data_IF_164590810941
#
_entry.id   IF_164590810941
#
_cell.length_a   1.000
_cell.length_b   1.000
_cell.length_c   1.000
_cell.angle_alpha   90.00
_cell.angle_beta   90.00
_cell.angle_gamma   90.00
#
_symmetry.space_group_name_H-M   'P 1'
#
loop_
_entity.id
_entity.type
_entity.pdbx_description
1 polymer ?
#
# COMPACT_ATOMS: atom_id res chain seq x y z
N UNK A 1 3.10 11.46 15.53
CA UNK A 1 2.60 12.73 15.95
C UNK A 1 2.14 14.02 14.66
N UNK A 2 1.01 14.11 14.07
CA UNK A 2 0.41 14.84 13.17
C UNK A 2 -0.52 15.96 13.48
N UNK A 3 -0.72 16.68 12.78
CA UNK A 3 -2.18 17.11 12.79
C UNK A 3 -3.22 16.49 12.98
N UNK A 4 -4.74 16.98 13.84
CA UNK A 4 -5.62 16.26 13.66
C UNK A 4 -6.49 16.75 12.31
N UNK A 5 -6.54 15.51 11.97
CA UNK A 5 -6.85 15.71 10.01
C UNK A 5 -8.71 15.79 10.07
N UNK A 6 -8.73 16.82 9.55
CA UNK A 6 -9.97 17.87 9.41
C UNK A 6 -11.36 16.88 9.15
N UNK A 7 -11.52 15.64 8.85
CA UNK A 7 -12.39 14.80 8.10
C UNK A 7 -12.50 13.81 9.11
N UNK A 8 -13.97 13.10 9.30
CA UNK A 8 -14.21 11.90 9.88
C UNK A 8 -13.23 10.93 9.56
N UNK A 9 -11.92 10.51 10.03
CA UNK A 9 -10.89 9.20 9.82
C UNK A 9 -11.86 8.10 9.60
N UNK A 10 -13.03 7.90 10.61
CA UNK A 10 -13.56 6.83 10.79
C UNK A 10 -14.01 6.63 9.53
N UNK A 11 -14.13 5.65 8.72
CA UNK A 11 -15.07 4.91 7.76
C UNK A 11 -16.07 4.65 8.03
N UNK A 12 -17.82 4.66 7.76
CA UNK A 12 -18.83 4.54 8.62
C UNK A 12 -18.31 2.78 8.57
N UNK A 13 -19.01 2.78 10.19
CA UNK A 13 -18.53 1.60 11.32
C UNK A 13 -20.20 1.06 11.61
N UNK A 14 -20.20 -0.11 11.44
CA UNK A 14 -21.88 -0.60 11.47
C UNK A 14 -21.46 -0.57 13.22
N UNK A 15 -22.93 -0.38 13.37
CA UNK A 15 -23.66 -0.28 14.59
C UNK A 15 -22.59 -1.59 15.62
N UNK A 16 -23.17 -2.75 15.39
CA UNK A 16 -22.49 -4.09 15.94
C UNK A 16 -21.95 -4.99 14.48
N UNK A 17 -20.49 -5.15 14.86
CA UNK A 17 -19.82 -5.95 14.31
C UNK A 17 -20.69 -7.53 13.53
N UNK A 18 -21.36 -7.93 14.83
CA UNK A 18 -21.78 -9.38 15.09
C UNK A 18 -22.88 -9.55 13.70
N UNK A 19 -23.46 -8.39 13.36
CA UNK A 19 -23.93 -8.28 12.12
C UNK A 19 -23.80 -8.54 10.72
N UNK A 20 -22.39 -8.22 10.91
CA UNK A 20 -21.81 -7.92 9.29
C UNK A 20 -21.36 -9.76 8.86
N UNK A 21 -22.32 -10.22 7.35
CA UNK A 21 -21.72 -11.26 7.05
C UNK A 21 -20.35 -11.59 6.94
N UNK A 22 -20.14 -12.62 7.33
CA UNK A 22 -18.67 -13.24 6.49
C UNK A 22 -18.39 -12.94 4.93
N UNK A 23 -17.94 -12.51 4.83
CA UNK A 23 -17.29 -12.67 3.27
C UNK A 23 -17.53 -13.80 2.15
N UNK A 24 -18.21 -13.57 1.33
CA UNK A 24 -18.65 -14.58 0.37
C UNK A 24 -18.03 -14.49 -1.00
N UNK A 25 -16.59 -15.20 -0.92
CA UNK A 25 -16.03 -15.19 -2.94
C UNK A 25 -16.67 -15.26 -3.65
N UNK A 26 -16.59 -14.16 -4.66
CA UNK A 26 -17.26 -14.43 -5.87
C UNK A 26 -17.27 -15.84 -6.95
N UNK A 27 -17.88 -16.13 -7.42
CA UNK A 27 -17.72 -16.94 -8.92
C UNK A 27 -16.42 -16.32 -9.94
N UNK A 28 -15.20 -16.72 -10.21
CA UNK A 28 -14.71 -16.42 -11.00
C UNK A 28 -14.49 -17.06 -12.69
N UNK A 29 -15.26 -16.42 -13.48
CA UNK A 29 -15.05 -17.00 -14.68
C UNK A 29 -13.85 -16.42 -15.43
N UNK A 30 -13.39 -15.59 -15.57
CA UNK A 30 -11.97 -15.11 -15.86
C UNK A 30 -11.14 -14.12 -15.01
N UNK A 31 -9.58 -14.93 -14.45
CA UNK A 31 -8.89 -14.42 -13.45
C UNK A 31 -8.85 -12.62 -14.32
N UNK A 32 -8.56 -11.78 -13.03
CA UNK A 32 -7.98 -10.82 -13.06
C UNK A 32 -6.08 -11.04 -12.95
N UNK A 33 -5.60 -10.38 -14.03
CA UNK A 33 -4.03 -10.10 -14.03
C UNK A 33 -3.45 -8.84 -13.83
N UNK A 34 -2.87 -8.91 -13.14
CA UNK A 34 -2.13 -7.48 -12.92
C UNK A 34 -1.00 -7.49 -13.12
N UNK A 35 -0.91 -6.14 -14.56
CA UNK A 35 0.74 -5.76 -14.97
C UNK A 35 1.54 -5.17 -14.60
N UNK A 36 2.52 -4.88 -14.75
CA UNK A 36 3.84 -4.20 -14.43
C UNK A 36 3.73 -2.53 -14.97
N UNK A 37 3.05 -1.42 -13.85
CA UNK A 37 3.09 -0.03 -14.16
C UNK A 37 3.56 0.15 -15.51
N UNK A 38 4.67 0.52 -15.62
CA UNK A 38 5.61 0.57 -16.60
C UNK A 38 5.10 0.21 -18.03
N UNK A 39 4.57 -0.58 -18.47
CA UNK A 39 4.13 -1.31 -19.13
C UNK A 39 2.65 -1.86 -19.32
N UNK A 40 1.82 -0.64 -19.18
CA UNK A 40 0.29 -0.88 -18.62
C UNK A 40 -0.80 0.38 -19.75
N UNK A 41 0.03 0.36 -21.06
CA UNK A 41 -0.25 1.68 -21.60
C UNK A 41 -2.00 1.63 -21.59
N UNK A 42 -2.54 0.32 -22.20
CA UNK A 42 -4.31 0.70 -22.10
C UNK A 42 -4.78 0.95 -20.42
N UNK A 43 -3.98 0.17 -19.43
CA UNK A 43 -4.58 0.24 -18.21
C UNK A 43 -4.40 1.79 -17.68
N UNK A 44 -3.52 2.40 -17.74
CA UNK A 44 -3.48 3.90 -17.61
C UNK A 44 -4.78 4.74 -17.75
N UNK A 45 -5.28 4.40 -19.00
CA UNK A 45 -6.64 5.04 -19.05
C UNK A 45 -7.76 4.54 -18.07
N UNK A 46 -7.88 3.26 -17.93
CA UNK A 46 -8.90 2.59 -17.08
C UNK A 46 -8.68 3.18 -15.44
N UNK A 47 -7.51 2.65 -15.28
CA UNK A 47 -7.33 3.37 -14.01
C UNK A 47 -7.45 4.50 -13.51
N UNK A 48 -6.94 5.78 -14.61
CA UNK A 48 -7.41 6.79 -14.29
C UNK A 48 -9.12 7.59 -14.36
N UNK A 49 -9.45 6.78 -15.54
CA UNK A 49 -10.91 6.71 -15.36
C UNK A 49 -11.73 6.23 -13.88
N UNK A 50 -11.30 4.96 -13.34
CA UNK A 50 -11.50 4.54 -12.26
C UNK A 50 -11.35 5.85 -10.90
N UNK A 51 -10.05 6.03 -10.81
CA UNK A 51 -10.39 7.32 -9.64
C UNK A 51 -10.75 8.31 -9.69
N UNK A 52 -10.65 9.16 -10.82
CA UNK A 52 -11.92 10.29 -11.28
C UNK A 52 -12.83 9.76 -11.26
N UNK A 53 -13.86 9.00 -11.44
CA UNK A 53 -15.09 8.42 -10.54
C UNK A 53 -15.02 8.43 -9.41
N UNK A 54 -13.67 7.66 -8.57
CA UNK A 54 -14.26 7.51 -7.21
C UNK A 54 -13.65 9.24 -6.48
N UNK A 55 -12.92 9.95 -7.32
CA UNK A 55 -13.10 11.40 -6.76
C UNK A 55 -14.18 12.27 -6.89
N UNK A 56 -15.11 12.42 -8.04
CA UNK A 56 -16.31 12.65 -8.15
C UNK A 56 -17.57 12.34 -7.35
N UNK A 57 -17.25 10.91 -6.48
CA UNK A 57 -18.22 11.11 -5.81
C UNK A 57 -17.95 11.72 -4.40
N UNK A 58 -16.18 11.87 -3.48
CA UNK A 58 -16.04 12.69 -2.79
C UNK A 58 -17.19 14.15 -2.74
N UNK A 59 -17.58 14.55 -4.02
CA UNK A 59 -18.17 15.69 -4.41
C UNK A 59 -19.52 15.74 -3.57
N UNK A 60 -20.03 14.55 -4.24
CA UNK A 60 -21.46 14.12 -4.12
C UNK A 60 -22.01 13.47 -2.88
N UNK A 61 -21.35 12.43 -1.91
CA UNK A 61 -21.76 12.19 -1.35
C UNK A 61 -20.77 11.76 -0.26
N UNK A 62 -20.04 12.23 0.58
CA UNK A 62 -19.37 12.40 1.26
C UNK A 62 -19.39 11.28 2.55
N UNK A 63 -20.11 10.49 2.68
CA UNK A 63 -20.56 9.37 3.60
C UNK A 63 -20.59 8.25 2.44
N UNK A 64 -20.02 7.91 1.61
CA UNK A 64 -20.10 6.67 0.43
C UNK A 64 -19.36 5.99 0.87
N UNK A 65 -18.66 4.63 1.37
CA UNK A 65 -17.96 4.20 1.43
C UNK A 65 -17.29 3.81 0.28
N UNK A 66 -17.18 3.63 -0.50
CA UNK A 66 -16.90 3.26 -1.74
C UNK A 66 -15.70 4.86 -2.41
N UNK A 67 -15.99 5.93 -2.13
CA UNK A 67 -15.11 7.13 -2.53
C UNK A 67 -13.96 7.22 -2.10
N UNK A 68 -12.80 7.90 -2.87
CA UNK A 68 -11.72 7.55 -2.45
C UNK A 68 -10.83 7.86 -1.65
N UNK A 69 -11.18 9.16 -1.15
CA UNK A 69 -10.81 9.30 0.65
C UNK A 69 -11.34 8.33 1.47
N UNK A 70 -12.73 7.69 1.44
CA UNK A 70 -13.12 6.99 2.26
C UNK A 70 -12.09 5.69 2.43
N UNK A 71 -11.71 5.16 0.75
CA UNK A 71 -10.85 3.95 0.96
C UNK A 71 -9.52 4.58 1.17
N UNK A 72 -8.92 6.05 1.36
CA UNK A 72 -8.06 6.12 1.70
C UNK A 72 -7.98 6.29 3.84
N UNK A 73 -9.26 6.60 3.96
CA UNK A 73 -9.78 6.12 5.77
C UNK A 73 -9.89 5.05 6.14
N UNK A 74 -10.02 4.02 5.03
CA UNK A 74 -9.64 2.21 5.64
C UNK A 74 -8.39 2.28 5.89
N UNK A 75 -7.04 2.45 5.54
CA UNK A 75 -5.71 2.13 5.61
C UNK A 75 -5.85 3.52 6.93
N UNK A 76 -6.20 4.31 7.14
CA UNK A 76 -6.23 5.41 8.53
C UNK A 76 -6.51 4.58 9.28
N UNK A 77 -7.82 4.20 9.64
CA UNK A 77 -8.23 3.48 10.55
C UNK A 77 -7.58 2.60 11.14
N UNK A 78 -7.12 1.31 10.00
CA UNK A 78 -6.53 0.19 10.51
C UNK A 78 -4.80 0.47 11.15
N UNK A 79 -4.50 1.61 10.75
CA UNK A 79 -2.90 1.80 11.42
C UNK A 79 -2.80 2.96 12.21
N UNK A 80 -3.86 3.41 12.45
CA UNK A 80 -3.78 4.47 13.57
C UNK A 80 -4.72 4.65 14.59
N UNK A 81 -4.79 3.11 15.18
CA UNK A 81 -5.25 3.14 16.48
C UNK A 81 -7.74 2.94 16.65
N UNK A 82 -8.07 3.31 15.18
CA UNK A 82 -9.13 3.66 15.41
C UNK A 82 -10.06 2.48 15.76
N UNK A 83 -9.44 1.25 15.88
CA UNK A 83 -10.66 0.09 15.87
C UNK A 83 -9.87 -0.88 17.11
N UNK A 84 -10.60 -1.50 17.89
CA UNK A 84 -10.25 -1.98 19.11
C UNK A 84 -11.53 -3.30 19.12
N UNK A 85 -10.39 -4.16 18.85
CA UNK A 85 -11.12 -6.09 19.11
C UNK A 85 -10.86 -6.39 20.10
N UNK A 86 -11.83 -6.63 21.32
CA UNK A 86 -11.58 -7.71 22.54
C UNK A 86 -10.73 -6.83 23.67
N UNK A 87 -10.61 -5.41 23.81
CA UNK A 87 -9.75 -4.24 24.39
C UNK A 87 -8.45 -4.37 23.65
N UNK A 88 -8.24 -4.77 22.59
CA UNK A 88 -6.64 -4.73 22.43
C UNK A 88 -6.93 -3.64 21.10
N UNK A 89 -6.21 -2.25 20.72
CA UNK A 89 -6.38 -1.98 19.26
C UNK A 89 -6.04 -2.69 18.28
N UNK A 90 -6.77 -2.97 17.37
CA UNK A 90 -6.25 -3.20 15.69
C UNK A 90 -4.92 -2.55 15.56
N UNK A 91 -4.08 -3.06 15.42
CA UNK A 91 -2.11 -2.49 14.61
C UNK A 91 -2.09 -3.64 14.01
N UNK A 92 -2.57 -2.90 11.66
CA UNK A 92 -2.16 -4.10 11.05
C UNK A 92 -0.85 -4.15 10.51
N UNK A 93 -0.01 -3.14 10.68
CA UNK A 93 1.70 -2.84 10.92
C UNK A 93 2.55 -3.42 12.05
N UNK A 94 3.94 -3.41 11.70
CA UNK A 94 4.73 -3.96 12.87
C UNK A 94 4.77 -5.85 12.92
N UNK A 95 3.93 -6.75 12.16
CA UNK A 95 3.17 -7.68 12.47
C UNK A 95 2.90 -8.47 11.74
N UNK A 96 2.62 -10.15 11.62
CA UNK A 96 2.14 -11.04 10.78
C UNK A 96 0.79 -10.70 9.94
N UNK A 97 0.25 -9.34 10.47
CA UNK A 97 -0.90 -8.96 9.73
C UNK A 97 -0.63 -8.01 8.94
N UNK A 98 0.58 -7.60 8.09
CA UNK A 98 0.54 -6.87 7.73
C UNK A 98 -0.18 -7.12 6.17
N UNK A 99 0.69 -8.21 5.56
CA UNK A 99 0.64 -8.99 4.43
C UNK A 99 -0.87 -9.25 3.74
N UNK A 100 -1.71 -10.00 4.68
CA UNK A 100 -2.53 -10.29 4.77
C UNK A 100 -3.93 -9.08 4.72
N UNK A 101 -3.84 -8.18 5.59
CA UNK A 101 -4.65 -7.03 5.30
C UNK A 101 -4.59 -6.09 4.01
N UNK A 102 -3.37 -6.33 3.84
CA UNK A 102 -3.28 -4.94 2.50
C UNK A 102 -3.81 -5.93 1.25
N UNK A 103 -3.55 -7.26 1.52
CA UNK A 103 -4.53 -8.34 0.09
C UNK A 103 -5.74 -8.26 0.43
N UNK A 104 -6.56 -7.99 1.40
CA UNK A 104 -7.88 -7.74 1.53
C UNK A 104 -8.33 -6.25 0.85
N UNK A 105 -7.35 -5.48 1.22
CA UNK A 105 -7.94 -4.42 1.21
C UNK A 105 -7.28 -3.85 -0.32
N UNK A 106 -6.93 -4.19 -0.72
CA UNK A 106 -6.47 -4.15 -2.33
C UNK A 106 -7.69 -5.33 -3.35
N UNK A 107 -8.03 -6.21 -2.62
CA UNK A 107 -8.75 -6.90 -3.39
C UNK A 107 -10.50 -6.15 -3.39
N UNK A 108 -10.61 -5.80 -2.60
CA UNK A 108 -11.77 -4.80 -2.42
C UNK A 108 -11.72 -3.51 -3.38
N UNK A 109 -10.42 -2.78 -3.25
CA UNK A 109 -10.48 -1.37 -4.41
C UNK A 109 -10.00 -2.11 -5.14
N UNK A 110 -9.68 -2.75 -5.79
CA UNK A 110 -9.43 -3.45 -7.68
C UNK A 110 -10.90 -3.54 -7.63
N UNK A 111 -11.94 -4.62 -7.02
CA UNK A 111 -13.21 -4.76 -7.49
C UNK A 111 -14.12 -3.41 -7.39
N UNK A 112 -13.89 -2.04 -6.88
CA UNK A 112 -14.52 -0.90 -6.61
C UNK A 112 -14.12 -0.28 -7.96
N UNK A 113 -12.83 -0.07 -8.02
CA UNK A 113 -13.09 0.34 -9.75
C UNK A 113 -13.31 -0.19 -10.78
N UNK A 114 -13.15 -1.63 -10.76
CA UNK A 114 -13.70 -2.66 -12.11
C UNK A 114 -15.31 -2.27 -11.83
N UNK A 115 -16.00 -1.91 -10.94
CA UNK A 115 -17.43 -1.61 -10.52
C UNK A 115 -18.04 0.07 -11.11
N UNK A 116 -17.25 0.64 -10.88
CA UNK A 116 -17.26 1.82 -11.50
C UNK A 116 -16.78 2.14 -12.74
N UNK A 117 -15.82 1.86 -13.55
CA UNK A 117 -15.93 1.62 -14.60
C UNK A 117 -16.95 0.86 -15.45
N UNK A 118 -17.19 0.04 -15.28
CA UNK A 118 -18.46 -1.19 -15.96
C UNK A 118 -17.05 -2.69 -16.10
N UNK A 119 -15.84 -2.25 -16.04
CA UNK A 119 -14.95 -3.74 -16.09
C UNK A 119 -14.86 -4.32 -15.22
N UNK A 120 -15.68 -5.87 -15.12
CA UNK A 120 -15.25 -6.69 -14.31
C UNK A 120 -14.13 -7.90 -14.31
N UNK A 121 -13.58 -7.47 -15.16
CA UNK A 121 -12.07 -7.70 -15.32
C UNK A 121 -10.78 -6.98 -14.89
N UNK A 122 -11.44 -5.46 -14.71
CA UNK A 122 -9.92 -4.26 -14.57
C UNK A 122 -9.23 -5.24 -13.52
N UNK A 123 -7.66 -5.30 -12.95
CA UNK A 123 -6.81 -5.27 -12.54
C UNK A 123 -5.95 -4.23 -12.06
N UNK A 124 -5.62 -4.16 -10.94
CA UNK A 124 -4.84 -3.39 -10.51
C UNK A 124 -3.27 -3.36 -11.00
N UNK A 125 -2.89 -2.44 -12.08
CA UNK A 125 -1.28 -2.29 -12.10
C UNK A 125 -0.45 -2.62 -10.60
N UNK A 126 0.84 -2.86 -10.78
CA UNK A 126 1.41 -2.91 -9.32
C UNK A 126 3.18 -2.12 -10.23
N UNK A 127 3.60 -1.22 -9.12
CA UNK A 127 4.74 -0.32 -9.05
C UNK A 127 5.79 -1.50 -9.11
N UNK A 128 6.42 -1.96 -10.23
CA UNK A 128 7.35 -2.99 -10.47
C UNK A 128 8.87 -2.38 -10.08
N UNK A 129 9.23 -2.06 -8.72
CA UNK A 129 10.35 -1.30 -8.10
C UNK A 129 11.47 -2.22 -7.63
N UNK A 130 10.98 -3.78 -7.79
CA UNK A 130 12.18 -4.98 -7.69
C UNK A 130 12.67 -5.32 -9.22
N UNK A 131 12.24 -4.73 -9.92
CA UNK A 131 12.79 -4.96 -11.61
C UNK A 131 13.22 -3.34 -12.47
N UNK A 132 14.00 -3.34 -12.62
CA UNK A 132 15.34 -1.97 -13.23
C UNK A 132 14.38 -1.18 -13.60
N UNK A 133 13.63 -1.91 -14.99
CA UNK A 133 12.64 -0.74 -15.40
C UNK A 133 11.23 -0.15 -14.82
N UNK A 134 11.73 -0.54 -13.72
CA UNK A 134 9.67 0.18 -12.91
C UNK A 134 10.75 0.49 -11.44
N UNK A 135 12.05 1.10 -11.30
CA UNK A 135 12.71 1.37 -10.10
C UNK A 135 12.04 2.96 -10.22
N UNK A 136 11.50 3.77 -10.74
CA UNK A 136 11.46 5.15 -11.14
C UNK A 136 9.19 5.92 -11.22
N UNK A 137 9.49 6.76 -10.61
CA UNK A 137 8.15 6.69 -9.79
C UNK A 137 7.28 6.69 -11.94
N UNK A 138 6.22 5.96 -11.69
CA UNK A 138 5.65 5.80 -13.08
C UNK A 138 5.27 6.51 -13.74
N UNK A 139 5.08 7.17 -14.69
CA UNK A 139 4.48 8.32 -15.60
C UNK A 139 3.28 8.58 -15.69
N UNK A 140 2.66 7.99 -15.55
CA UNK A 140 1.59 8.20 -15.49
C UNK A 140 1.04 9.03 -14.01
N UNK A 141 1.61 8.86 -13.39
CA UNK A 141 1.47 9.76 -12.01
C UNK A 141 2.45 11.21 -11.95
N UNK A 142 2.86 11.26 -12.87
CA UNK A 142 3.72 12.79 -13.06
C UNK A 142 3.09 13.80 -14.27
N UNK A 143 1.66 13.39 -14.27
CA UNK A 143 0.64 14.45 -14.89
C UNK A 143 0.13 15.00 -14.34
N UNK A 144 0.29 16.76 -14.22
CA UNK A 144 -0.18 17.65 -13.23
C UNK A 144 -1.95 17.80 -14.20
N UNK A 145 -2.58 17.91 -13.58
CA UNK A 145 -4.38 17.60 -13.99
C UNK A 145 -5.18 16.13 -14.21
N UNK A 146 -4.35 15.29 -14.03
CA UNK A 146 -4.85 14.18 -13.87
C UNK A 146 -5.30 13.95 -12.55
N UNK A 147 -6.46 12.83 -12.47
CA UNK A 147 -6.98 12.25 -11.46
C UNK A 147 -5.63 11.49 -10.64
N UNK A 148 -4.54 10.85 -11.12
CA UNK A 148 -3.76 9.96 -10.66
C UNK A 148 -2.86 11.00 -9.76
N UNK A 149 -2.37 12.72 -10.50
CA UNK A 149 -1.60 13.32 -9.82
C UNK A 149 -1.49 13.12 -8.43
N UNK A 150 -0.47 13.48 -7.46
CA UNK A 150 -0.60 14.19 -6.20
C UNK A 150 0.89 15.04 -6.20
N UNK A 151 0.37 16.61 -5.66
CA UNK A 151 1.27 17.61 -5.69
C UNK A 151 2.18 17.81 -4.04
N UNK A 152 1.66 16.47 -3.60
CA UNK A 152 2.52 15.76 -2.08
C UNK A 152 3.54 14.58 -2.86
N UNK A 153 4.55 15.18 -3.47
CA UNK A 153 5.34 14.16 -3.63
C UNK A 153 6.54 15.21 -2.82
N UNK A 154 7.53 13.86 -2.67
CA UNK A 154 9.00 14.47 -2.70
C UNK A 154 9.62 15.29 -4.20
N UNK A 155 9.98 16.19 -4.09
CA UNK A 155 10.73 17.14 -5.26
C UNK A 155 11.77 15.96 -6.20
N UNK A 156 12.25 15.14 -5.27
CA UNK A 156 13.34 14.03 -5.75
C UNK A 156 12.99 13.27 -6.78
N UNK A 157 11.73 12.50 -6.48
CA UNK A 157 11.31 11.55 -7.09
C UNK A 157 10.90 11.66 -8.68
N UNK A 158 10.87 12.86 -9.31
CA UNK A 158 11.12 13.12 -10.73
C UNK A 158 11.91 13.31 -11.44
N UNK A 159 11.89 13.31 -12.72
CA UNK A 159 13.35 13.58 -13.67
C UNK A 159 14.10 12.17 -13.84
N UNK A 160 13.77 11.14 -13.75
CA UNK A 160 13.78 9.80 -13.87
C UNK A 160 14.88 8.93 -12.84
N UNK A 161 14.98 9.95 -11.85
CA UNK A 161 15.19 9.53 -10.61
C UNK A 161 15.51 7.69 -10.03
N UNK A 162 16.21 7.46 -9.75
CA UNK A 162 16.19 5.74 -9.41
C UNK A 162 15.48 5.68 -8.22
N UNK A 163 14.25 5.30 -7.81
CA UNK A 163 14.20 5.01 -6.34
C UNK A 163 15.70 4.39 -5.48
N UNK A 164 15.24 4.66 -4.49
CA UNK A 164 16.55 3.89 -3.49
C UNK A 164 15.76 3.39 -2.50
N UNK A 165 15.66 1.56 -2.68
CA UNK A 165 14.82 0.84 -1.73
C UNK A 165 15.27 0.83 -0.56
N UNK A 166 16.07 1.40 0.04
CA UNK A 166 16.82 1.72 1.23
C UNK A 166 16.73 2.81 2.14
N UNK A 167 15.73 4.14 1.55
CA UNK A 167 15.63 5.14 1.25
C UNK A 167 15.48 5.80 2.97
N UNK A 168 15.91 5.56 3.74
CA UNK A 168 15.95 6.91 5.05
C UNK A 168 15.69 8.17 5.10
N UNK A 169 15.64 9.26 4.12
CA UNK A 169 15.48 10.42 4.42
C UNK A 169 16.69 11.38 3.90
N UNK A 170 17.78 10.58 3.85
CA UNK A 170 19.45 10.85 2.94
C UNK A 170 19.01 10.42 1.70
N UNK A 171 19.55 11.03 0.65
CA UNK A 171 20.34 10.40 -0.83
C UNK A 171 21.48 9.83 -0.49
N UNK A 172 21.50 8.41 -0.69
CA UNK A 172 22.68 7.83 -0.68
C UNK A 172 23.66 8.93 -2.30
N UNK A 173 24.69 8.66 -1.83
CA UNK A 173 25.92 9.75 -2.85
C UNK A 173 26.31 8.09 -3.84
N UNK A 174 25.64 7.66 -5.21
CA UNK A 174 26.02 7.14 -5.84
C UNK A 174 25.71 7.05 -7.38
N UNK A 175 26.26 6.48 -8.09
CA UNK A 175 25.86 6.78 -9.29
C UNK A 175 24.69 5.68 -9.94
N UNK A 176 23.63 6.01 -10.44
CA UNK A 176 22.37 5.43 -10.77
C UNK A 176 22.76 4.26 -10.91
N UNK A 177 23.40 3.65 -11.49
CA UNK A 177 23.81 1.90 -11.84
C UNK A 177 24.01 1.46 -10.91
N UNK A 178 25.34 1.96 -9.74
CA UNK A 178 25.02 1.45 -8.50
C UNK A 178 24.10 0.94 -7.51
N UNK A 179 23.09 2.51 -7.48
CA UNK A 179 21.92 2.44 -6.87
C UNK A 179 21.21 1.35 -7.17
N UNK A 180 20.55 1.14 -8.29
CA UNK A 180 19.76 -0.20 -9.14
C UNK A 180 20.95 -1.71 -8.49
N UNK A 181 21.76 -1.67 -8.56
CA UNK A 181 22.71 -2.75 -7.90
C UNK A 181 22.39 -3.20 -6.66
N UNK A 182 22.63 -2.15 -5.87
CA UNK A 182 22.13 -2.11 -4.68
C UNK A 182 20.33 -2.57 -4.28
N UNK A 183 19.86 -1.98 -4.94
CA UNK A 183 18.45 -2.40 -4.75
C UNK A 183 17.70 -4.09 -5.11
N UNK A 184 19.23 -4.34 -6.22
CA UNK A 184 18.48 -6.19 -6.69
C UNK A 184 19.18 -6.60 -5.26
N UNK A 185 20.33 -6.14 -4.61
CA UNK A 185 20.90 -6.88 -4.11
C UNK A 185 20.31 -7.00 -2.35
N UNK A 186 19.48 -5.38 -2.08
CA UNK A 186 18.48 -5.42 -1.28
C UNK A 186 17.01 -6.75 -1.71
N UNK A 187 16.69 -6.48 -2.46
CA UNK A 187 15.54 -7.39 -2.95
C UNK A 187 15.98 -8.62 -2.75
N UNK A 188 16.85 -9.36 -3.38
CA UNK A 188 17.64 -10.60 -2.71
C UNK A 188 17.53 -11.06 -1.28
N UNK A 189 18.44 -9.98 -0.32
CA UNK A 189 18.45 -9.91 0.76
C UNK A 189 17.04 -10.20 1.58
N UNK A 190 16.55 -9.45 1.42
CA UNK A 190 14.79 -9.27 1.67
C UNK A 190 13.81 -10.57 1.62
N UNK A 191 14.13 -10.90 0.35
CA UNK A 191 13.54 -11.76 -0.16
C UNK A 191 13.78 -13.08 -0.25
N UNK A 192 14.86 -13.69 -0.24
CA UNK A 192 15.93 -15.08 0.17
C UNK A 192 16.71 -15.07 1.19
N UNK A 193 17.86 -14.10 1.85
CA UNK A 193 18.28 -14.80 2.67
C UNK A 193 17.94 -14.25 4.20
N UNK A 194 17.19 -13.25 4.42
CA UNK A 194 16.32 -12.64 5.37
C UNK A 194 15.04 -13.33 6.01
N UNK A 195 14.49 -14.31 4.84
CA UNK A 195 12.89 -14.55 5.06
C UNK A 195 13.19 -16.12 4.41
N UNK A 196 13.92 -16.66 5.44
CA UNK A 196 13.79 -18.70 5.27
C UNK A 196 12.83 -19.04 5.95
N UNK A 197 12.13 -18.25 6.73
CA UNK A 197 10.80 -19.04 7.15
C UNK A 197 9.84 -17.98 7.27
N UNK A 198 8.26 -18.08 7.53
CA UNK A 198 7.46 -17.64 7.59
C UNK A 198 7.27 -16.04 8.71
N UNK A 199 7.50 -16.38 10.03
CA UNK A 199 7.51 -15.29 10.81
C UNK A 199 8.54 -14.05 10.20
N UNK A 200 9.74 -14.50 9.90
CA UNK A 200 10.55 -13.69 8.93
C UNK A 200 10.26 -12.77 8.59
N UNK A 201 9.55 -13.42 7.12
CA UNK A 201 8.78 -12.46 5.81
C UNK A 201 7.30 -12.08 6.61
N UNK A 202 6.50 -12.65 7.11
CA UNK A 202 5.11 -11.74 7.90
C UNK A 202 5.10 -10.94 8.95
N UNK A 203 6.57 -11.02 9.72
CA UNK A 203 6.50 -10.36 11.19
C UNK A 203 6.21 -11.19 12.17
N UNK A 204 5.53 -10.80 13.42
CA UNK A 204 5.87 -11.17 14.42
C UNK A 204 4.68 -11.75 14.71
N UNK A 205 4.21 -12.90 15.36
CA UNK A 205 2.85 -12.48 16.05
C UNK A 205 1.94 -11.76 16.95
N UNK A 206 0.95 -11.31 16.31
CA UNK A 206 -0.18 -10.89 16.37
C UNK A 206 -1.13 -11.00 17.55
N UNK A 207 -1.04 -11.00 18.75
CA UNK A 207 -1.58 -11.97 19.63
C UNK A 207 -1.64 -11.24 20.64
N UNK A 208 -3.30 -11.85 21.44
CA UNK A 208 -3.37 -10.91 23.13
C UNK A 208 -2.60 -10.99 24.06
N UNK A 209 -2.12 -10.05 24.80
CA UNK A 209 -1.26 -9.43 25.91
C UNK A 209 0.24 -9.81 25.01
N UNK A 210 0.50 -9.65 23.40
CA UNK A 210 1.68 -9.41 22.66
C UNK A 210 1.93 -8.25 22.45
N UNK A 211 2.56 -7.58 23.18
CA UNK A 211 2.99 -6.13 22.25
C UNK A 211 4.64 -5.81 21.23
N UNK A 212 5.51 -6.75 21.00
CA UNK A 212 6.35 -6.96 20.14
C UNK A 212 5.70 -6.55 18.87
N UNK A 213 6.02 -5.52 18.42
CA UNK A 213 6.22 -4.91 16.91
C UNK A 213 7.47 -5.10 16.57
N UNK A 214 7.41 -6.26 15.59
CA UNK A 214 8.64 -6.70 14.77
C UNK A 214 7.91 -6.68 13.12
N UNK A 215 8.04 -5.96 12.33
CA UNK A 215 7.68 -6.30 10.79
C UNK A 215 8.70 -6.94 10.31
N UNK A 216 7.71 -7.76 9.46
CA UNK A 216 8.75 -8.47 8.74
C UNK A 216 9.55 -7.78 7.06
N UNK A 217 9.89 -9.02 6.87
CA UNK A 217 11.45 -8.50 5.57
C UNK A 217 10.87 -7.34 5.01
N UNK A 218 10.29 -7.69 4.01
CA UNK A 218 9.32 -6.71 3.17
C UNK A 218 8.74 -5.20 3.87
N UNK A 219 8.09 -5.42 4.67
CA UNK A 219 7.00 -4.22 5.17
C UNK A 219 8.22 -3.42 6.01
N UNK A 220 9.38 -4.11 6.41
CA UNK A 220 10.53 -3.29 6.55
C UNK A 220 11.30 -2.51 6.17
N UNK A 221 12.07 -3.43 4.92
CA UNK A 221 12.62 -2.76 3.62
C UNK A 221 12.20 -3.80 2.23
N UNK A 222 11.50 -3.54 1.10
CA UNK A 222 11.89 -2.15 1.00
C UNK A 222 10.74 -1.51 1.16
N UNK A 223 9.34 -1.56 1.62
CA UNK A 223 8.23 -0.75 1.78
C UNK A 223 7.99 0.20 2.68
N UNK A 224 8.69 0.30 3.87
CA UNK A 224 8.92 1.23 4.18
C UNK A 224 9.85 2.19 3.26
N UNK A 225 11.17 2.36 2.89
CA UNK A 225 11.76 2.87 2.03
C UNK A 225 10.88 3.64 1.18
N UNK A 226 10.12 2.95 -0.11
CA UNK A 226 9.46 3.74 -1.05
C UNK A 226 8.28 4.58 -0.64
N UNK A 227 7.96 4.12 0.87
CA UNK A 227 6.96 5.29 1.29
C UNK A 227 7.30 6.83 1.25
N UNK A 228 8.78 6.76 2.45
CA UNK A 228 9.29 7.64 2.58
C UNK A 228 10.39 8.44 1.52
N UNK A 229 10.63 7.38 0.16
CA UNK A 229 11.36 8.05 -0.82
C UNK A 229 9.86 8.83 -1.59
N UNK A 230 9.03 8.32 -1.24
CA UNK A 230 7.68 9.07 -2.69
C UNK A 230 6.68 10.32 -1.76
N UNK A 231 6.39 10.20 -0.31
CA UNK A 231 6.24 11.48 0.22
C UNK A 231 7.08 12.48 0.90
N UNK A 232 6.57 13.41 1.10
CA UNK A 232 7.18 14.63 1.20
C UNK A 232 8.20 15.16 2.35
N UNK A 233 9.16 15.53 2.51
CA UNK A 233 10.51 15.60 3.25
C UNK A 233 10.13 15.91 4.32
N UNK A 234 9.60 15.54 5.98
CA UNK A 234 8.97 15.94 7.26
C UNK A 234 9.92 17.41 7.58
N UNK A 235 8.93 18.07 7.83
CA UNK A 235 9.73 19.77 8.23
C UNK A 235 9.76 20.70 6.90
N UNK A 236 9.50 20.14 5.93
CA UNK A 236 9.28 21.00 4.74
C UNK A 236 7.65 21.71 5.01
N UNK A 237 7.88 22.45 3.47
CA UNK A 237 6.64 23.32 3.27
C UNK A 237 5.84 22.40 2.28
N UNK A 238 4.36 22.20 2.77
CA UNK A 238 3.32 21.96 1.77
C UNK A 238 3.20 23.42 0.43
N UNK A 239 2.60 22.56 -0.16
CA UNK A 239 1.65 23.71 -0.98
C UNK A 239 0.70 24.43 -0.48
N UNK A 240 0.04 24.11 0.98
CA UNK A 240 -0.97 24.46 1.46
C UNK A 240 -0.27 25.50 2.17
N UNK A 241 1.14 25.47 2.41
CA UNK A 241 1.66 26.84 3.18
C UNK A 241 1.93 25.90 5.04
N UNK A 242 1.84 24.66 5.14
CA UNK A 242 1.94 23.89 6.29
C UNK A 242 3.23 23.80 6.91
N UNK A 243 3.60 22.66 7.54
CA UNK A 243 4.64 22.09 7.57
C UNK A 243 4.17 20.67 7.35
N UNK A 244 5.33 20.16 6.69
CA UNK A 244 5.16 18.59 5.84
C UNK A 244 5.28 17.80 7.51
N UNK A 245 4.79 16.48 7.22
CA UNK A 245 5.22 15.14 8.33
C UNK A 245 5.48 14.37 7.58
N UNK A 246 5.40 14.44 6.28
CA UNK A 246 5.39 13.08 5.50
C UNK A 246 4.54 12.91 4.46
N UNK A 247 3.52 13.42 4.13
CA UNK A 247 2.72 13.49 3.55
C UNK A 247 2.73 13.44 1.84
N UNK A 248 2.24 12.60 1.16
CA UNK A 248 0.90 11.90 1.40
C UNK A 248 1.32 10.74 1.91
N UNK A 249 2.33 10.14 0.76
CA UNK A 249 2.94 8.35 0.73
C UNK A 249 4.21 7.92 2.43
N UNK A 250 4.81 9.42 2.64
CA UNK A 250 5.50 8.97 3.85
C UNK A 250 4.62 8.96 5.32
N UNK A 251 3.25 9.02 5.24
CA UNK A 251 2.87 8.94 6.75
C UNK A 251 1.61 7.68 6.44
N UNK A 252 1.02 6.97 7.53
CA UNK A 252 0.17 6.44 7.41
C UNK A 252 -1.11 7.39 7.34
N UNK A 253 -1.06 7.91 8.18
CA UNK A 253 -2.54 8.68 8.08
C UNK A 253 -3.14 9.18 6.53
N UNK A 254 -1.84 9.60 5.75
CA UNK A 254 -2.16 9.90 4.39
C UNK A 254 -1.79 9.42 3.02
N UNK A 255 -1.11 8.40 3.48
CA UNK A 255 -0.64 7.58 2.22
C UNK A 255 -1.89 6.89 1.07
N UNK A 256 -2.92 6.74 1.60
CA UNK A 256 -3.69 5.92 0.66
C UNK A 256 -4.59 7.64 -0.03
N UNK A 257 -4.40 8.42 -0.10
CA UNK A 257 -4.78 9.87 -0.86
C UNK A 257 -3.76 10.08 -1.52
N UNK A 258 -2.75 9.66 -1.68
CA UNK A 258 -2.15 9.17 -2.91
C UNK A 258 -2.25 8.08 -4.03
N UNK A 259 -2.64 8.25 -5.29
CA UNK A 259 -3.14 7.14 -6.05
C UNK A 259 -1.90 6.31 -6.01
N UNK A 260 -0.45 6.60 -6.36
CA UNK A 260 0.46 5.66 -6.24
C UNK A 260 0.56 4.56 -5.56
N UNK A 261 0.14 4.41 -4.21
CA UNK A 261 0.10 4.24 -2.96
C UNK A 261 -0.40 2.32 -3.41
N UNK A 262 -1.28 2.35 -3.92
CA UNK A 262 -2.02 1.11 -4.36
C UNK A 262 -1.48 0.36 -5.40
N UNK A 263 -1.15 0.69 -6.57
CA UNK A 263 0.27 0.33 -7.35
C UNK A 263 1.41 -0.39 -6.36
N UNK A 264 1.88 0.60 -5.50
CA UNK A 264 2.81 0.15 -4.52
C UNK A 264 1.87 -0.94 -3.88
N UNK A 265 1.35 -1.09 -3.23
CA UNK A 265 0.93 -2.51 -1.91
C UNK A 265 0.35 -3.61 -3.34
N UNK A 266 0.22 -3.48 -4.42
CA UNK A 266 -0.23 -4.03 -5.27
C UNK A 266 1.24 -5.18 -6.03
N UNK A 267 2.37 -4.63 -5.48
CA UNK A 267 3.65 -4.93 -5.91
C UNK A 267 4.03 -5.84 -4.16
N UNK A 268 3.80 -5.37 -3.21
CA UNK A 268 4.05 -5.54 -1.77
C UNK A 268 3.00 -7.02 -1.86
N UNK A 269 1.76 -6.92 -2.22
CA UNK A 269 1.29 -8.11 -2.15
C UNK A 269 1.88 -9.44 -3.42
N UNK A 270 2.03 -8.75 -4.59
CA UNK A 270 3.16 -9.92 -5.55
C UNK A 270 4.26 -10.39 -4.65
N UNK A 271 4.77 -9.29 -3.77
CA UNK A 271 5.98 -10.34 -3.08
C UNK A 271 5.89 -11.55 -2.86
N UNK A 272 4.54 -11.59 -1.74
CA UNK A 272 4.10 -12.63 -1.15
C UNK A 272 3.87 -13.84 -2.18
N UNK A 273 3.14 -13.57 -3.08
CA UNK A 273 3.18 -14.66 -4.15
C UNK A 273 5.06 -15.42 -4.61
N UNK A 274 5.54 -14.34 -4.87
CA UNK A 274 6.93 -14.58 -5.34
C UNK A 274 7.74 -15.49 -4.70
N UNK A 275 7.68 -14.68 -3.06
CA UNK A 275 8.77 -15.53 -2.06
C UNK A 275 8.07 -16.94 -1.67
N UNK A 276 6.56 -17.00 -2.06
CA UNK A 276 6.44 -18.87 -2.32
C UNK A 276 6.63 -19.48 -3.40
N UNK A 277 7.20 -18.67 -4.58
CA UNK A 277 7.63 -19.45 -5.54
C UNK A 277 9.13 -19.66 -5.52
N UNK A 278 9.87 -19.50 -4.52
CA UNK A 278 11.08 -19.65 -4.26
C UNK A 278 11.73 -21.41 -3.72
N UNK A 279 10.52 -21.54 -3.11
CA UNK A 279 10.44 -22.96 -2.75
C UNK A 279 10.80 -23.16 -1.66
N UNK A 280 11.41 -24.52 -1.36
CA UNK A 280 11.98 -25.18 0.16
C UNK A 280 10.79 -25.37 1.06
N UNK A 281 11.43 -24.66 2.56
CA UNK A 281 10.68 -24.45 3.95
C UNK A 281 9.48 -23.11 3.66
N UNK A 282 9.72 -22.62 3.12
CA UNK A 282 8.77 -21.12 2.72
C UNK A 282 7.09 -21.98 2.55
N UNK A 283 6.65 -21.19 3.59
CA UNK A 283 5.13 -21.80 3.70
C UNK A 283 4.10 -20.52 4.07
N UNK A 284 3.11 -20.57 4.27
CA UNK A 284 2.07 -19.83 4.46
C UNK A 284 1.70 -20.16 6.62
N UNK A 285 2.01 -18.78 7.18
CA UNK A 285 1.50 -19.34 8.49
C UNK A 285 0.19 -20.29 8.98
N UNK A 286 0.65 -21.08 9.44
CA UNK A 286 -0.17 -22.55 9.76
C UNK A 286 -1.02 -22.35 11.67
N UNK A 287 -0.43 -21.19 12.56
CA UNK A 287 -1.07 -20.55 13.22
C UNK A 287 -2.88 -20.35 13.30
N UNK A 288 -3.50 -20.92 14.49
CA UNK A 288 -4.73 -20.61 14.23
C UNK A 288 -5.27 -18.98 14.45
N UNK A 289 -4.23 -18.26 15.27
CA UNK A 289 -4.65 -17.20 15.53
C UNK A 289 -4.22 -16.03 14.68
N UNK A 290 -3.44 -16.30 13.56
CA UNK A 290 -3.46 -15.70 12.40
C UNK A 290 -4.22 -16.37 11.33
N UNK A 291 -4.68 -17.50 11.08
CA UNK A 291 -5.73 -17.79 10.33
C UNK A 291 -7.29 -17.75 9.98
N UNK A 292 -7.28 -17.14 11.81
CA UNK A 292 -8.59 -16.97 12.19
C UNK A 292 -8.58 -15.20 12.56
N UNK A 293 -7.68 -14.80 11.61
CA UNK A 293 -7.80 -12.83 12.23
C UNK A 293 -8.83 -12.38 11.03
N UNK A 294 -9.67 -11.86 11.70
CA UNK A 294 -10.49 -10.88 11.20
C UNK A 294 -10.45 -9.55 10.41
N UNK A 295 -10.90 -8.65 9.61
CA UNK A 295 -10.50 -7.42 9.15
C UNK A 295 -12.13 -6.72 8.83
#
# INVERSE_FOLDING_TARGET
>A
DGPPVPYSCCPPIPANMDDIPLYKLPSVTEPRIRFPAQDADEYIAKYTLGIRKMKELDEKDPQNPLWFKQQANVHYAYCNDAYTIGGKVLQVHGSWLFFPFHRWYMYFFERILGKLIGDQTFALPYWNWDNPKGMYLPPMFDVPGSPLYDERHNPHVYNGTVMDLGYFGDEVQTTQLQLMANNLILMHRQMVTNAPCPLLFFGAPYVLGNNVEAPGTIENIPHNPVHIWTGTVRGSTLPDGKPSYGEDMGNLYSTGLDPVFYLDHANVDRMWNLWKQIGGKIRDIQEKDWLNSEF
#
